data_IF_529993216303
#
_entry.id   IF_529993216303
#
_cell.length_a   1.000
_cell.length_b   1.000
_cell.length_c   1.000
_cell.angle_alpha   90.00
_cell.angle_beta   90.00
_cell.angle_gamma   90.00
#
_symmetry.space_group_name_H-M   'P 1'
#
loop_
_entity.id
_entity.type
_entity.pdbx_description
1 polymer ?
#
# COMPACT_ATOMS: atom_id res chain seq x y z
N UNK A 1 -1.80 -65.70 -19.35
CA UNK A 1 -2.03 -64.57 -20.25
C UNK A 1 -3.00 -64.00 -19.60
N UNK A 2 -2.32 -62.86 -19.37
CA UNK A 2 -3.69 -61.44 -18.66
C UNK A 2 -4.02 -60.77 -19.68
N UNK A 3 -5.33 -60.22 -19.44
CA UNK A 3 -6.23 -59.95 -20.40
C UNK A 3 -6.11 -58.78 -20.91
N UNK A 4 -6.11 -58.67 -22.60
CA UNK A 4 -5.73 -57.81 -22.92
C UNK A 4 -7.16 -57.02 -23.31
N UNK A 5 -6.35 -55.25 -23.42
CA UNK A 5 -7.34 -54.30 -23.34
C UNK A 5 -8.32 -54.30 -24.03
N UNK A 6 -8.32 -54.90 -25.09
CA UNK A 6 -9.96 -55.08 -25.98
C UNK A 6 -11.04 -56.04 -24.98
N UNK A 7 -10.46 -56.80 -24.71
CA UNK A 7 -11.51 -58.27 -23.50
C UNK A 7 -11.83 -57.34 -21.48
N UNK A 8 -11.14 -56.31 -21.60
CA UNK A 8 -11.89 -55.07 -20.43
C UNK A 8 -12.65 -54.29 -21.18
N UNK A 9 -12.82 -53.70 -22.67
CA UNK A 9 -13.90 -52.92 -23.18
C UNK A 9 -14.96 -53.58 -23.45
N UNK A 10 -14.40 -54.80 -23.94
CA UNK A 10 -15.92 -56.13 -24.12
C UNK A 10 -16.86 -56.92 -22.94
N UNK A 11 -15.85 -55.68 -21.77
CA UNK A 11 -16.15 -56.87 -20.65
C UNK A 11 -15.99 -58.43 -20.23
N UNK A 12 -15.57 -58.80 -19.39
CA UNK A 12 -15.11 -60.04 -18.57
C UNK A 12 -16.00 -60.28 -17.81
N UNK A 13 -16.71 -61.98 -17.79
CA UNK A 13 -17.39 -62.56 -16.91
C UNK A 13 -16.69 -63.91 -16.31
N UNK A 14 -16.56 -63.78 -14.78
CA UNK A 14 -15.82 -64.64 -14.62
C UNK A 14 -17.11 -66.12 -14.31
N UNK A 15 -16.98 -67.23 -15.05
CA UNK A 15 -18.03 -68.28 -14.81
C UNK A 15 -17.14 -69.40 -14.43
N UNK A 16 -18.15 -70.13 -13.39
CA UNK A 16 -17.87 -71.96 -12.73
C UNK A 16 -18.50 -72.47 -13.13
N UNK A 17 -18.10 -73.51 -13.71
CA UNK A 17 -18.66 -74.45 -14.37
C UNK A 17 -18.63 -75.98 -13.50
N UNK A 18 -19.96 -76.41 -13.16
CA UNK A 18 -19.94 -77.73 -12.62
C UNK A 18 -20.90 -78.49 -14.10
N UNK A 19 -19.86 -80.15 -14.14
CA UNK A 19 -20.94 -80.98 -14.94
C UNK A 19 -20.11 -82.51 -15.11
N UNK A 20 -20.45 -83.25 -15.50
CA UNK A 20 -19.63 -84.60 -15.96
C UNK A 20 -18.99 -84.58 -17.12
N UNK A 21 -19.53 -84.08 -17.86
CA UNK A 21 -18.92 -84.03 -19.41
C UNK A 21 -18.08 -82.34 -19.58
N UNK A 22 -16.71 -81.64 -18.47
CA UNK A 22 -16.53 -80.63 -18.85
C UNK A 22 -15.69 -80.13 -19.91
N UNK A 23 -14.70 -81.36 -20.05
CA UNK A 23 -13.74 -81.19 -21.11
C UNK A 23 -14.21 -81.14 -22.96
N UNK A 24 -15.55 -82.04 -22.81
CA UNK A 24 -16.53 -81.90 -23.78
C UNK A 24 -16.89 -80.69 -24.01
N UNK A 25 -17.34 -79.77 -23.31
CA UNK A 25 -17.66 -78.49 -23.02
C UNK A 25 -16.67 -77.60 -23.66
N UNK A 26 -15.53 -77.61 -23.06
CA UNK A 26 -14.64 -76.66 -23.35
C UNK A 26 -13.94 -76.86 -25.13
N UNK A 27 -13.50 -77.95 -25.17
CA UNK A 27 -13.68 -78.51 -26.35
C UNK A 27 -14.59 -77.65 -27.95
N UNK A 28 -15.58 -77.80 -27.56
CA UNK A 28 -16.83 -77.73 -28.65
C UNK A 28 -16.96 -76.13 -28.01
N UNK A 29 -16.65 -74.99 -27.19
CA UNK A 29 -16.53 -74.10 -27.14
C UNK A 29 -15.90 -73.33 -27.51
N UNK A 30 -14.25 -74.00 -28.02
CA UNK A 30 -13.09 -73.59 -28.81
C UNK A 30 -13.24 -74.19 -30.03
N UNK A 31 -13.91 -75.03 -30.13
CA UNK A 31 -14.36 -75.38 -31.50
C UNK A 31 -15.43 -74.29 -32.13
N UNK A 32 -15.99 -73.90 -31.50
CA UNK A 32 -17.15 -72.82 -32.10
C UNK A 32 -16.31 -71.22 -31.97
N UNK A 33 -15.41 -71.30 -32.19
CA UNK A 33 -14.52 -69.90 -31.86
C UNK A 33 -14.68 -68.86 -30.70
N UNK A 34 -15.21 -69.39 -29.32
CA UNK A 34 -15.17 -68.85 -28.05
C UNK A 34 -13.99 -68.57 -27.38
N UNK A 35 -13.49 -67.60 -26.41
CA UNK A 35 -12.25 -66.48 -26.09
C UNK A 35 -12.34 -67.36 -25.00
N UNK A 36 -11.99 -68.66 -24.57
CA UNK A 36 -11.53 -68.89 -23.14
C UNK A 36 -10.80 -68.90 -22.23
N UNK A 37 -10.21 -67.89 -21.37
CA UNK A 37 -8.88 -67.23 -20.79
C UNK A 37 -9.11 -67.76 -19.38
N UNK A 38 -7.72 -68.12 -18.90
CA UNK A 38 -7.94 -68.10 -17.56
C UNK A 38 -8.77 -69.61 -16.85
N UNK A 39 -8.22 -70.55 -17.81
CA UNK A 39 -9.30 -72.10 -17.16
C UNK A 39 -7.86 -72.54 -16.16
N UNK A 40 -8.69 -72.67 -14.91
CA UNK A 40 -8.49 -73.44 -13.94
C UNK A 40 -9.19 -74.45 -13.18
N UNK A 41 -8.88 -75.42 -12.72
CA UNK A 41 -9.39 -76.64 -12.04
C UNK A 41 -9.49 -76.11 -10.64
N UNK A 42 -10.90 -76.19 -9.69
CA UNK A 42 -10.67 -76.20 -8.23
C UNK A 42 -10.69 -76.87 -8.19
N UNK A 43 -10.78 -77.32 -6.48
CA UNK A 43 -10.22 -78.70 -5.63
C UNK A 43 -11.23 -79.93 -5.95
N UNK A 44 -12.74 -79.04 -5.90
CA UNK A 44 -13.85 -80.04 -6.07
C UNK A 44 -14.63 -80.64 -7.40
N UNK A 45 -13.57 -80.35 -8.42
CA UNK A 45 -13.94 -80.76 -9.48
C UNK A 45 -14.58 -79.98 -10.93
N UNK A 46 -14.70 -78.56 -10.36
CA UNK A 46 -15.17 -77.36 -10.80
C UNK A 46 -14.51 -76.57 -11.85
N UNK A 47 -14.91 -76.14 -12.81
CA UNK A 47 -13.39 -75.25 -14.16
C UNK A 47 -13.90 -74.29 -13.89
N UNK A 48 -13.02 -73.45 -13.23
CA UNK A 48 -13.24 -71.97 -12.96
C UNK A 48 -12.76 -71.17 -14.91
N UNK A 49 -13.50 -70.76 -15.74
CA UNK A 49 -12.78 -69.66 -16.85
C UNK A 49 -13.36 -68.12 -17.29
N UNK A 50 -12.79 -67.41 -17.53
CA UNK A 50 -13.04 -65.86 -18.14
C UNK A 50 -13.50 -66.22 -19.27
N UNK A 51 -14.83 -65.40 -19.69
CA UNK A 51 -15.45 -65.18 -20.37
C UNK A 51 -15.45 -63.98 -21.52
N UNK A 52 -15.90 -63.44 -22.61
CA UNK A 52 -16.56 -62.04 -22.96
C UNK A 52 -17.82 -61.65 -22.38
N UNK A 53 -18.78 -60.73 -22.18
CA UNK A 53 -20.15 -60.67 -22.33
C UNK A 53 -20.84 -60.93 -23.35
N UNK A 54 -20.41 -61.36 -24.71
CA UNK A 54 -20.79 -61.57 -26.20
C UNK A 54 -20.87 -63.32 -25.61
N UNK A 55 -19.65 -64.19 -25.62
CA UNK A 55 -19.50 -65.33 -25.45
C UNK A 55 -19.91 -65.77 -24.41
N UNK A 56 -19.91 -65.25 -23.05
CA UNK A 56 -21.21 -65.89 -22.41
C UNK A 56 -22.35 -66.13 -22.81
N UNK A 57 -23.04 -65.44 -23.13
CA UNK A 57 -24.75 -65.66 -23.95
C UNK A 57 -24.30 -66.83 -24.74
N UNK A 58 -23.68 -66.82 -25.77
CA UNK A 58 -22.91 -67.60 -26.56
C UNK A 58 -22.86 -69.62 -26.28
N UNK A 59 -22.31 -69.33 -24.77
CA UNK A 59 -21.90 -70.45 -23.76
C UNK A 59 -23.15 -71.66 -23.46
N UNK A 60 -24.85 -70.49 -23.33
CA UNK A 60 -25.77 -71.30 -22.86
C UNK A 60 -26.38 -72.48 -24.18
N UNK A 61 -26.27 -72.11 -24.88
CA UNK A 61 -26.85 -73.30 -26.03
C UNK A 61 -25.57 -74.67 -25.51
N UNK A 62 -24.63 -74.61 -25.59
CA UNK A 62 -23.39 -75.91 -25.37
C UNK A 62 -23.48 -75.89 -24.10
N UNK A 63 -24.12 -75.36 -23.30
CA UNK A 63 -24.49 -75.94 -21.84
C UNK A 63 -25.50 -76.80 -21.31
N UNK A 64 -26.73 -76.64 -22.47
CA UNK A 64 -27.47 -77.47 -22.61
C UNK A 64 -27.81 -78.70 -23.06
N UNK A 65 -26.48 -78.97 -24.05
CA UNK A 65 -26.08 -80.04 -25.02
C UNK A 65 -25.39 -81.13 -24.27
N UNK A 66 -24.69 -80.32 -22.82
CA UNK A 66 -23.60 -80.93 -22.28
C UNK A 66 -23.96 -81.53 -20.89
N UNK A 67 -25.23 -81.20 -20.86
CA UNK A 67 -26.02 -81.31 -19.35
C UNK A 67 -25.11 -80.47 -18.38
N UNK A 68 -24.10 -79.43 -18.46
CA UNK A 68 -23.07 -78.80 -17.30
C UNK A 68 -23.74 -77.32 -16.88
N UNK A 69 -24.17 -77.22 -15.74
CA UNK A 69 -24.08 -75.87 -15.15
C UNK A 69 -23.10 -75.16 -14.89
N UNK A 70 -23.70 -73.47 -15.26
CA UNK A 70 -23.16 -72.26 -14.75
C UNK A 70 -23.00 -71.40 -13.98
N UNK A 71 -22.09 -71.21 -12.91
CA UNK A 71 -22.77 -69.77 -12.08
C UNK A 71 -21.22 -68.44 -12.37
N UNK A 72 -22.37 -67.75 -12.43
CA UNK A 72 -21.42 -65.84 -12.81
C UNK A 72 -20.72 -65.72 -11.31
N UNK A 73 -19.45 -65.82 -11.20
CA UNK A 73 -18.42 -65.58 -10.00
C UNK A 73 -18.36 -64.05 -10.05
N UNK A 74 -17.87 -63.61 -11.21
CA UNK A 74 -17.07 -62.05 -11.50
C UNK A 74 -17.60 -61.50 -12.41
N UNK A 75 -18.05 -60.30 -12.13
CA UNK A 75 -18.38 -59.44 -13.11
C UNK A 75 -17.55 -58.28 -13.39
N UNK A 76 -16.37 -57.71 -14.74
CA UNK A 76 -15.51 -57.00 -14.29
C UNK A 76 -15.61 -56.42 -15.93
N UNK A 77 -14.67 -54.95 -16.24
CA UNK A 77 -14.82 -54.29 -17.40
C UNK A 77 -15.50 -53.12 -17.79
N UNK A 78 -15.20 -52.32 -19.08
CA UNK A 78 -15.89 -51.20 -18.84
C UNK A 78 -17.59 -51.25 -18.86
N UNK A 79 -18.41 -52.15 -19.94
CA UNK A 79 -19.84 -52.22 -19.59
C UNK A 79 -20.34 -51.99 -18.04
N UNK A 80 -19.66 -52.76 -17.13
CA UNK A 80 -20.32 -52.62 -15.95
C UNK A 80 -19.97 -51.51 -15.21
N UNK A 81 -19.06 -50.60 -15.60
CA UNK A 81 -18.03 -49.65 -14.93
C UNK A 81 -19.12 -48.55 -15.39
N UNK A 82 -19.56 -48.23 -16.65
CA UNK A 82 -20.45 -47.39 -17.37
C UNK A 82 -21.81 -47.59 -16.14
N UNK A 83 -22.42 -49.20 -15.84
CA UNK A 83 -23.93 -48.70 -15.39
C UNK A 83 -23.80 -48.46 -14.02
N UNK A 84 -22.60 -48.47 -13.51
CA UNK A 84 -22.35 -47.64 -11.97
C UNK A 84 -22.03 -46.16 -12.43
N UNK A 85 -21.32 -45.75 -13.61
CA UNK A 85 -21.06 -44.76 -13.79
C UNK A 85 -22.56 -43.92 -13.83
N UNK A 86 -23.41 -44.52 -15.02
CA UNK A 86 -24.86 -43.83 -14.99
C UNK A 86 -25.69 -43.41 -13.71
N UNK A 87 -25.30 -44.14 -12.23
CA UNK A 87 -25.94 -44.01 -10.75
C UNK A 87 -25.61 -42.03 -10.57
N UNK A 88 -24.08 -41.78 -11.79
CA UNK A 88 -23.54 -40.88 -10.81
C UNK A 88 -23.32 -39.67 -11.95
N UNK A 89 -24.93 -39.36 -12.82
CA UNK A 89 -24.54 -38.36 -13.91
C UNK A 89 -24.57 -37.09 -13.47
N UNK A 90 -25.36 -36.98 -12.19
CA UNK A 90 -25.13 -35.89 -11.25
C UNK A 90 -23.33 -35.36 -11.56
N UNK A 91 -22.66 -36.06 -10.99
CA UNK A 91 -21.03 -35.95 -10.95
C UNK A 91 -20.17 -35.11 -11.89
N UNK A 92 -20.95 -35.75 -13.16
CA UNK A 92 -20.47 -35.73 -14.43
C UNK A 92 -20.69 -34.16 -14.89
N UNK A 93 -22.29 -34.23 -14.85
CA UNK A 93 -22.64 -32.91 -14.69
C UNK A 93 -22.45 -31.64 -13.96
N UNK A 94 -21.46 -31.37 -12.77
CA UNK A 94 -21.20 -30.61 -11.88
C UNK A 94 -19.68 -30.75 -12.17
N UNK A 95 -18.97 -31.80 -12.85
CA UNK A 95 -17.62 -31.14 -13.33
C UNK A 95 -18.12 -30.48 -14.71
N UNK A 96 -18.78 -30.59 -15.36
CA UNK A 96 -18.76 -29.51 -16.28
C UNK A 96 -19.15 -28.24 -16.03
N UNK A 97 -20.51 -28.23 -15.57
CA UNK A 97 -20.72 -27.03 -14.58
C UNK A 97 -19.64 -26.02 -13.86
N UNK A 98 -18.42 -26.95 -13.12
CA UNK A 98 -17.52 -26.45 -12.44
C UNK A 98 -16.93 -25.74 -13.53
N UNK A 99 -16.05 -26.15 -14.38
CA UNK A 99 -15.33 -25.91 -15.63
C UNK A 99 -15.86 -24.80 -15.98
N UNK A 100 -17.34 -24.80 -16.71
CA UNK A 100 -18.09 -23.61 -17.15
C UNK A 100 -18.20 -22.31 -16.54
N UNK A 101 -18.36 -22.98 -14.91
CA UNK A 101 -18.64 -21.56 -14.24
C UNK A 101 -17.02 -21.20 -14.11
N UNK A 102 -15.88 -21.38 -13.95
CA UNK A 102 -14.41 -21.25 -13.87
C UNK A 102 -13.98 -20.42 -14.93
N UNK A 103 -14.27 -20.97 -15.90
CA UNK A 103 -14.53 -19.72 -17.42
C UNK A 103 -15.36 -18.44 -17.25
N UNK A 104 -16.71 -18.42 -16.89
CA UNK A 104 -17.00 -17.92 -16.68
C UNK A 104 -16.64 -16.36 -15.36
N UNK A 105 -16.57 -17.12 -14.73
CA UNK A 105 -15.65 -16.27 -13.37
C UNK A 105 -14.23 -15.67 -14.06
N UNK A 106 -13.63 -16.36 -14.80
CA UNK A 106 -12.27 -15.55 -15.42
C UNK A 106 -12.51 -15.05 -16.44
N UNK A 107 -13.67 -14.57 -17.15
CA UNK A 107 -14.07 -14.07 -18.08
C UNK A 107 -14.52 -12.60 -17.54
N UNK A 108 -15.13 -12.81 -16.06
CA UNK A 108 -15.64 -11.20 -15.69
C UNK A 108 -14.70 -10.02 -15.25
N UNK A 109 -14.21 -9.41 -14.94
CA UNK A 109 -13.26 -8.13 -14.67
C UNK A 109 -14.34 -7.92 -12.97
N UNK A 110 -13.12 -8.01 -12.28
CA UNK A 110 -13.34 -8.40 -10.58
C UNK A 110 -12.87 -6.72 -10.21
N UNK A 111 -12.29 -6.38 -10.50
CA UNK A 111 -11.44 -5.27 -10.17
C UNK A 111 -10.83 -4.09 -11.05
N UNK A 112 -11.12 -2.70 -11.25
CA UNK A 112 -10.30 -1.49 -11.82
C UNK A 112 -9.72 -0.79 -10.91
N UNK A 113 -8.74 -0.52 -11.04
CA UNK A 113 -7.57 -0.07 -10.17
C UNK A 113 -7.06 1.24 -11.42
N UNK A 114 -7.18 2.52 -10.35
CA UNK A 114 -6.73 3.36 -11.31
C UNK A 114 -5.67 3.90 -10.97
N UNK A 115 -4.59 4.86 -11.47
CA UNK A 115 -3.11 5.09 -11.66
C UNK A 115 -3.10 6.05 -12.26
N UNK A 116 -2.21 7.27 -10.96
CA UNK A 116 -1.74 8.92 -12.02
C UNK A 116 -2.20 9.83 -11.62
N UNK A 117 -3.34 9.21 -11.13
CA UNK A 117 -4.32 10.56 -10.96
C UNK A 117 -3.86 11.55 -9.23
N UNK A 118 -3.71 12.58 -9.42
CA UNK A 118 -3.08 13.85 -9.08
C UNK A 118 -3.93 14.81 -8.95
N UNK A 119 -4.37 15.59 -10.21
CA UNK A 119 -5.98 16.52 -9.85
C UNK A 119 -7.01 16.02 -10.56
N UNK A 120 -6.52 15.03 -11.13
CA UNK A 120 -8.65 14.33 -11.57
C UNK A 120 -8.92 13.30 -10.73
N UNK A 121 -10.23 13.63 -10.07
CA UNK A 121 -10.54 12.95 -9.03
C UNK A 121 -11.25 11.52 -9.52
N UNK A 122 -10.46 10.17 -8.84
CA UNK A 122 -10.78 8.94 -9.78
C UNK A 122 -12.21 8.62 -9.62
N UNK A 123 -13.12 9.44 -8.94
CA UNK A 123 -14.89 8.45 -8.83
C UNK A 123 -14.89 9.42 -10.80
N UNK A 124 -14.17 10.22 -11.07
CA UNK A 124 -14.72 10.88 -12.33
C UNK A 124 -14.25 9.79 -13.54
N UNK A 125 -13.03 9.39 -13.18
CA UNK A 125 -12.04 8.59 -13.89
C UNK A 125 -13.28 7.13 -14.49
N UNK A 126 -13.66 7.11 -13.07
CA UNK A 126 -14.44 5.88 -13.34
C UNK A 126 -15.68 5.83 -13.26
N UNK A 127 -16.50 7.16 -13.36
CA UNK A 127 -17.46 7.47 -14.53
C UNK A 127 -17.22 7.61 -15.82
N UNK A 128 -16.18 8.32 -16.41
CA UNK A 128 -15.74 8.12 -17.31
C UNK A 128 -15.99 6.53 -18.31
N UNK A 129 -15.13 6.08 -17.36
CA UNK A 129 -14.93 4.41 -17.70
C UNK A 129 -16.24 3.70 -17.79
N UNK A 130 -17.01 3.88 -17.07
CA UNK A 130 -18.52 3.50 -16.74
C UNK A 130 -19.63 3.52 -18.13
N UNK A 131 -19.41 4.87 -18.53
CA UNK A 131 -19.81 5.24 -19.78
C UNK A 131 -19.50 4.69 -21.23
N UNK A 132 -18.53 4.30 -20.93
CA UNK A 132 -17.53 3.36 -22.35
C UNK A 132 -17.62 1.98 -22.08
N UNK A 133 -18.68 1.80 -21.13
CA UNK A 133 -19.21 0.39 -21.12
C UNK A 133 -17.98 -0.39 -19.84
N UNK A 134 -16.88 0.38 -19.42
CA UNK A 134 -15.90 -0.57 -18.45
C UNK A 134 -16.17 0.00 -16.59
N UNK A 135 -17.20 -1.37 -16.43
CA UNK A 135 -17.00 -1.08 -14.77
C UNK A 135 -16.91 -2.89 -14.28
N UNK A 136 -16.64 -2.40 -12.87
CA UNK A 136 -16.92 -4.00 -12.37
C UNK A 136 -17.93 -4.84 -12.45
N UNK A 137 -17.63 -5.59 -12.49
CA UNK A 137 -18.14 -7.33 -12.59
C UNK A 137 -19.32 -7.02 -14.22
N UNK A 138 -18.54 -6.57 -14.99
CA UNK A 138 -18.76 -6.72 -16.52
C UNK A 138 -17.73 -7.80 -16.97
N UNK A 139 -18.29 -8.20 -18.33
CA UNK A 139 -17.79 -9.47 -19.05
C UNK A 139 -17.02 -8.85 -20.08
N UNK A 140 -15.83 -9.32 -19.80
CA UNK A 140 -14.83 -8.76 -20.68
C UNK A 140 -15.04 -9.32 -21.60
N UNK A 141 -15.47 -10.19 -22.67
CA UNK A 141 -15.58 -10.50 -23.92
C UNK A 141 -16.98 -8.92 -24.45
N UNK A 142 -17.56 -8.25 -23.67
CA UNK A 142 -18.35 -7.34 -24.29
C UNK A 142 -17.91 -5.43 -23.86
N UNK A 143 -16.36 -6.14 -23.62
CA UNK A 143 -15.51 -4.64 -23.61
C UNK A 143 -15.54 -4.77 -25.12
N UNK A 144 -15.26 -3.03 -25.89
CA UNK A 144 -14.79 -2.41 -26.75
C UNK A 144 -13.12 -2.59 -26.77
N UNK A 145 -12.69 -2.94 -28.20
CA UNK A 145 -10.98 -3.14 -28.17
C UNK A 145 -10.37 -2.04 -27.38
N UNK A 146 -9.27 -2.89 -26.39
CA UNK A 146 -8.34 -2.07 -25.61
C UNK A 146 -7.87 -0.52 -25.95
N UNK A 147 -7.29 -0.41 -27.65
CA UNK A 147 -6.97 0.78 -28.26
C UNK A 147 -8.70 1.72 -28.35
N UNK A 148 -9.54 1.31 -28.67
CA UNK A 148 -10.52 2.35 -28.66
C UNK A 148 -10.87 3.02 -27.42
N UNK A 149 -11.39 1.79 -26.47
CA UNK A 149 -11.31 2.33 -25.25
C UNK A 149 -10.49 4.09 -24.47
N UNK A 150 -9.48 3.43 -25.00
CA UNK A 150 -8.20 4.79 -24.61
C UNK A 150 -8.33 5.69 -25.38
N UNK A 151 -8.86 5.32 -26.10
CA UNK A 151 -8.87 6.51 -27.26
C UNK A 151 -10.10 7.52 -26.99
N UNK A 152 -11.38 6.72 -26.37
CA UNK A 152 -12.59 7.62 -26.23
C UNK A 152 -12.44 7.99 -24.53
N UNK A 153 -11.92 7.00 -23.50
CA UNK A 153 -10.96 7.79 -22.73
C UNK A 153 -10.52 8.84 -22.64
N UNK A 154 -9.12 8.69 -23.45
CA UNK A 154 -8.46 9.98 -23.42
C UNK A 154 -9.32 11.53 -24.05
N UNK A 155 -10.43 11.18 -24.75
CA UNK A 155 -10.84 12.20 -25.52
C UNK A 155 -11.96 12.82 -24.50
N UNK A 156 -12.60 11.78 -23.76
CA UNK A 156 -14.50 12.65 -22.80
C UNK A 156 -13.83 12.77 -21.35
N UNK A 157 -12.15 12.65 -21.05
CA UNK A 157 -11.41 13.16 -19.72
C UNK A 157 -10.67 14.48 -20.40
N UNK A 158 -11.51 15.72 -19.97
CA UNK A 158 -10.74 17.10 -20.07
C UNK A 158 -10.44 16.92 -18.69
N UNK A 159 -7.98 17.32 -19.19
CA UNK A 159 -7.16 17.18 -18.41
C UNK A 159 -6.32 16.12 -18.39
N UNK A 160 -6.43 15.19 -18.79
CA UNK A 160 -5.72 14.12 -19.13
C UNK A 160 -4.66 14.57 -20.74
N UNK A 161 -3.84 14.39 -20.71
CA UNK A 161 -2.72 14.33 -21.62
C UNK A 161 -2.57 13.01 -22.11
N UNK A 162 -2.88 11.63 -21.41
CA UNK A 162 -2.85 10.35 -22.18
C UNK A 162 -3.54 9.14 -20.89
N UNK A 163 -4.68 8.45 -21.44
CA UNK A 163 -4.95 7.33 -20.78
C UNK A 163 -4.68 6.23 -21.37
N UNK A 164 -4.11 5.25 -20.42
CA UNK A 164 -3.91 3.76 -20.86
C UNK A 164 -4.80 2.96 -20.09
N UNK A 165 -5.30 2.07 -20.39
CA UNK A 165 -5.73 0.70 -20.45
C UNK A 165 -4.93 -0.59 -20.35
N UNK A 166 -4.97 -1.18 -19.36
CA UNK A 166 -3.63 -2.90 -19.57
C UNK A 166 -5.12 -3.86 -18.62
N UNK A 167 -5.53 -5.29 -19.11
CA UNK A 167 -6.05 -5.79 -18.85
C UNK A 167 -4.94 -6.94 -18.57
N UNK A 168 -4.99 -7.48 -16.93
CA UNK A 168 -4.29 -8.44 -16.85
C UNK A 168 -5.12 -9.80 -15.86
N UNK A 169 -5.68 -10.33 -16.25
CA UNK A 169 -6.52 -11.21 -16.07
C UNK A 169 -7.70 -10.58 -15.80
N UNK A 170 -8.26 -11.03 -14.77
CA UNK A 170 -9.57 -10.71 -14.52
C UNK A 170 -9.63 -8.91 -13.97
N UNK A 171 -8.35 -8.12 -13.81
CA UNK A 171 -8.02 -7.07 -13.18
C UNK A 171 -8.09 -5.96 -14.32
N UNK A 172 -8.37 -4.82 -14.37
CA UNK A 172 -8.17 -3.52 -14.89
C UNK A 172 -7.22 -2.66 -14.87
N UNK A 173 -5.96 -1.94 -15.02
CA UNK A 173 -5.57 -0.93 -14.72
C UNK A 173 -5.64 0.35 -15.73
N UNK A 174 -6.17 1.56 -15.47
CA UNK A 174 -6.34 2.94 -15.86
C UNK A 174 -5.16 3.71 -15.22
N UNK A 175 -4.18 3.67 -16.35
CA UNK A 175 -3.14 4.65 -15.65
C UNK A 175 -3.33 5.95 -16.21
N UNK A 176 -3.64 7.09 -16.15
CA UNK A 176 -3.75 8.80 -16.37
C UNK A 176 -2.59 9.17 -16.31
N UNK A 177 -2.13 10.06 -17.60
CA UNK A 177 -1.25 10.38 -17.72
C UNK A 177 -1.69 12.05 -17.35
N UNK A 178 -1.35 13.19 -16.48
CA UNK A 178 -2.53 14.45 -16.52
C UNK A 178 -1.50 15.87 -17.42
N UNK A 179 -2.29 16.22 -17.60
CA UNK A 179 -1.93 17.19 -18.53
C UNK A 179 -1.40 18.74 -17.68
N UNK A 180 0.44 18.84 -17.78
CA UNK A 180 0.66 20.15 -16.56
C UNK A 180 0.69 21.69 -17.83
N UNK A 181 -0.95 21.81 -17.34
CA UNK A 181 -0.82 23.54 -17.50
C UNK A 181 -0.29 24.40 -16.63
N UNK A 182 0.68 24.58 -17.27
CA UNK A 182 1.59 25.98 -16.37
C UNK A 182 0.37 26.79 -15.34
N UNK A 183 0.93 26.95 -14.29
CA UNK A 183 -0.57 27.88 -12.84
C UNK A 183 0.13 28.88 -13.36
N UNK A 184 -1.08 29.34 -13.76
CA UNK A 184 -1.37 30.64 -14.11
C UNK A 184 -1.59 31.47 -12.55
N UNK A 185 -0.26 32.18 -12.23
CA UNK A 185 -0.09 32.53 -10.97
C UNK A 185 -0.90 34.27 -11.38
N UNK A 186 -2.10 34.10 -10.23
CA UNK A 186 -2.82 35.26 -10.28
C UNK A 186 -1.48 36.27 -10.55
N UNK A 187 -2.16 37.44 -10.99
CA UNK A 187 -1.17 38.77 -11.69
C UNK A 187 -1.08 39.47 -10.06
N UNK A 188 0.29 39.60 -9.76
CA UNK A 188 0.51 40.06 -8.66
C UNK A 188 0.95 41.66 -8.46
N UNK A 189 0.16 42.29 -7.41
CA UNK A 189 -0.25 43.96 -7.41
C UNK A 189 1.33 44.33 -7.45
N UNK A 190 1.53 45.82 -7.96
CA UNK A 190 2.60 46.40 -7.75
C UNK A 190 2.92 46.45 -6.08
N UNK A 191 4.15 46.09 -6.12
CA UNK A 191 4.82 46.33 -4.86
C UNK A 191 6.34 47.11 -3.98
N UNK A 192 6.83 47.00 -3.65
CA UNK A 192 8.06 47.48 -2.72
C UNK A 192 8.87 46.53 -2.57
N UNK A 193 9.88 46.25 -2.08
CA UNK A 193 10.76 45.71 -1.71
C UNK A 193 11.39 46.53 0.00
N UNK A 194 11.37 46.38 0.77
CA UNK A 194 11.60 47.26 2.01
C UNK A 194 12.71 46.13 2.92
N UNK A 195 13.53 46.83 3.73
CA UNK A 195 14.45 46.38 4.69
C UNK A 195 13.48 46.29 6.36
N UNK A 196 13.24 44.56 6.58
CA UNK A 196 12.99 44.09 7.64
C UNK A 196 13.36 44.59 9.34
N UNK A 197 14.68 44.43 8.32
CA UNK A 197 15.36 44.81 9.71
C UNK A 197 16.34 45.51 9.76
N UNK A 198 17.23 46.00 10.52
CA UNK A 198 18.47 47.39 10.37
C UNK A 198 19.61 46.08 10.07
N UNK A 199 19.93 46.43 9.14
CA UNK A 199 21.25 45.57 8.25
C UNK A 199 22.55 46.35 7.19
N UNK A 200 23.58 45.68 7.19
CA UNK A 200 24.52 46.09 6.41
C UNK A 200 24.23 44.78 4.91
N UNK A 201 24.08 45.27 3.44
CA UNK A 201 23.68 44.50 2.71
C UNK A 201 25.06 43.67 1.82
N UNK A 202 24.87 42.52 1.77
CA UNK A 202 25.99 41.70 1.66
C UNK A 202 25.82 40.95 0.40
N UNK A 203 24.31 40.95 0.10
CA UNK A 203 24.15 40.22 -1.37
C UNK A 203 22.62 40.38 -1.49
N UNK A 204 22.46 41.27 -3.39
CA UNK A 204 20.97 41.83 -3.96
C UNK A 204 20.91 40.72 -5.33
N UNK A 205 19.86 40.12 -5.28
CA UNK A 205 19.02 39.63 -6.40
C UNK A 205 18.10 39.88 -6.95
N UNK A 206 17.69 41.23 -7.71
CA UNK A 206 16.75 41.07 -8.21
C UNK A 206 15.49 40.31 -9.12
N UNK A 207 14.84 40.06 -9.07
CA UNK A 207 14.41 39.64 -10.55
C UNK A 207 13.67 40.48 -11.14
N UNK A 208 12.45 40.79 -10.66
CA UNK A 208 11.80 42.13 -10.86
C UNK A 208 11.83 43.27 -10.27
N UNK A 209 11.71 44.53 -10.74
CA UNK A 209 12.62 45.95 -10.12
C UNK A 209 13.60 46.42 -10.28
N UNK A 210 13.65 47.51 -9.67
CA UNK A 210 14.95 48.28 -9.38
C UNK A 210 16.02 48.05 -8.75
N UNK A 211 16.64 47.47 -8.07
CA UNK A 211 17.76 47.61 -6.55
C UNK A 211 17.78 49.02 -6.72
N UNK A 212 17.89 49.79 -5.16
CA UNK A 212 18.31 51.12 -5.16
C UNK A 212 19.54 51.13 -4.11
N UNK A 213 19.51 49.97 -3.32
CA UNK A 213 20.88 49.59 -2.63
C UNK A 213 21.92 48.98 -3.10
N UNK A 214 22.74 49.40 -3.07
CA UNK A 214 24.43 48.51 -2.92
C UNK A 214 24.96 47.61 -2.18
N UNK A 215 25.99 46.44 -2.30
CA UNK A 215 26.26 45.73 -1.82
C UNK A 215 27.57 46.91 -0.56
N UNK A 216 27.87 46.70 0.43
CA UNK A 216 28.26 47.22 1.92
C UNK A 216 27.32 48.14 2.34
N UNK A 217 26.66 49.04 1.58
CA UNK A 217 25.36 49.82 2.07
C UNK A 217 24.77 49.79 3.48
N UNK A 218 24.79 50.39 4.38
CA UNK A 218 23.54 50.24 5.60
C UNK A 218 22.20 50.77 4.89
N UNK A 219 21.72 50.03 5.79
CA UNK A 219 20.38 50.13 5.40
C UNK A 219 19.40 50.14 6.85
N UNK A 220 18.31 50.68 7.33
CA UNK A 220 17.05 50.73 8.74
C UNK A 220 16.02 50.27 7.79
N UNK A 221 15.28 49.49 9.03
CA UNK A 221 13.84 48.67 8.58
C UNK A 221 13.12 50.00 8.15
N UNK A 222 12.80 49.60 6.91
CA UNK A 222 11.51 50.27 6.24
C UNK A 222 12.28 51.27 4.75
N UNK A 223 13.42 50.99 4.96
CA UNK A 223 14.16 51.27 3.56
C UNK A 223 13.94 50.47 2.49
N UNK A 224 13.70 51.20 1.37
CA UNK A 224 13.42 50.64 0.01
C UNK A 224 14.59 50.11 -0.27
N UNK A 225 14.67 48.78 -1.22
CA UNK A 225 16.20 48.08 -1.16
C UNK A 225 15.67 47.47 -2.67
N UNK A 226 14.49 47.33 -3.01
CA UNK A 226 14.05 47.17 -4.71
C UNK A 226 12.83 47.81 -5.11
N UNK A 227 13.01 49.12 -6.13
CA UNK A 227 11.70 49.68 -6.01
C UNK A 227 10.73 49.06 -7.44
N UNK A 228 9.69 48.95 -6.93
CA UNK A 228 8.12 48.54 -7.99
C UNK A 228 8.29 49.08 -8.99
N UNK A 229 8.86 50.58 -8.98
CA UNK A 229 9.04 52.15 -10.44
C UNK A 229 9.97 52.17 -10.97
N UNK A 230 9.46 51.67 -12.06
CA UNK A 230 10.51 51.79 -13.10
C UNK A 230 10.22 52.66 -14.16
N UNK A 231 11.45 53.33 -14.62
CA UNK A 231 11.66 54.90 -15.19
C UNK A 231 11.74 55.65 -14.97
N UNK A 232 11.67 56.78 -15.81
CA UNK A 232 12.78 58.38 -15.47
C UNK A 232 11.56 58.93 -15.29
N UNK A 233 11.51 60.43 -14.94
CA UNK A 233 10.44 61.26 -14.31
C UNK A 233 8.83 61.30 -15.16
N UNK A 234 9.27 61.60 -16.90
CA UNK A 234 8.77 61.01 -17.72
C UNK A 234 7.62 59.72 -18.04
N UNK A 235 8.04 58.39 -17.38
CA UNK A 235 7.82 57.30 -18.00
C UNK A 235 7.43 56.35 -16.94
N UNK A 236 6.87 55.88 -16.11
CA UNK A 236 6.82 55.48 -14.95
C UNK A 236 5.85 54.43 -15.19
N UNK A 237 6.29 52.91 -15.10
CA UNK A 237 5.81 52.03 -14.88
C UNK A 237 6.01 50.87 -13.62
N UNK A 238 5.03 50.72 -12.93
CA UNK A 238 4.63 49.73 -11.69
C UNK A 238 4.63 48.58 -12.12
N UNK A 239 5.59 47.80 -11.30
CA UNK A 239 5.60 46.72 -11.16
C UNK A 239 5.68 45.68 -10.32
N UNK A 240 5.14 44.62 -9.76
CA UNK A 240 5.77 43.75 -8.63
C UNK A 240 7.04 43.34 -8.36
N UNK A 241 8.10 44.09 -7.36
CA UNK A 241 9.61 43.93 -7.19
C UNK A 241 9.23 42.67 -6.21
N UNK A 242 10.43 41.33 -6.87
CA UNK A 242 10.32 40.57 -6.52
C UNK A 242 11.72 40.47 -6.77
N UNK A 243 12.89 39.95 -5.58
CA UNK A 243 14.02 39.82 -5.57
C UNK A 243 14.23 39.26 -4.20
N UNK A 244 15.30 38.74 -4.04
CA UNK A 244 16.22 38.58 -2.38
C UNK A 244 17.44 39.08 -1.83
N UNK A 245 17.10 40.04 -1.19
CA UNK A 245 18.43 41.05 -0.60
C UNK A 245 18.92 40.21 1.03
N UNK A 246 19.81 39.94 0.84
CA UNK A 246 20.45 39.46 2.17
C UNK A 246 21.50 40.78 2.90
N UNK A 247 21.39 40.76 4.46
CA UNK A 247 21.76 41.60 4.82
C UNK A 247 22.68 40.81 6.44
N UNK A 248 23.74 41.82 6.76
CA UNK A 248 24.28 41.23 8.34
C UNK A 248 23.37 42.07 8.94
N UNK A 249 22.82 41.58 9.98
CA UNK A 249 22.12 41.89 11.21
C UNK A 249 22.54 41.78 12.15
N UNK A 250 22.80 42.50 13.10
CA UNK A 250 23.05 42.32 14.49
C UNK A 250 22.00 42.04 15.55
N UNK A 251 21.93 41.03 16.01
CA UNK A 251 21.17 40.23 17.63
C UNK A 251 21.58 40.66 19.44
N UNK A 252 21.48 41.18 19.76
CA UNK A 252 21.77 41.09 20.83
C UNK A 252 21.04 40.30 21.86
N UNK A 253 21.36 39.18 22.68
CA UNK A 253 20.65 38.38 23.38
C UNK A 253 21.49 38.58 24.68
N UNK A 254 20.53 37.91 25.87
CA UNK A 254 20.44 38.13 26.88
C UNK A 254 20.91 36.78 27.62
N UNK A 255 21.47 35.64 27.49
CA UNK A 255 21.77 34.63 28.03
C UNK A 255 21.84 34.35 29.71
N UNK A 256 21.11 33.17 30.27
CA UNK A 256 20.64 32.71 31.58
C UNK A 256 21.15 31.41 31.55
N UNK A 257 22.26 30.31 32.26
CA UNK A 257 22.53 29.28 31.98
C UNK A 257 22.85 29.10 33.59
N UNK A 258 21.78 28.08 33.93
CA UNK A 258 22.08 27.26 35.40
C UNK A 258 23.04 26.50 35.12
N UNK A 259 23.95 26.66 36.41
CA UNK A 259 25.02 25.99 37.28
C UNK A 259 24.48 24.74 37.72
N UNK A 260 23.30 23.97 37.80
CA UNK A 260 22.92 23.23 37.97
C UNK A 260 21.47 22.60 37.13
N UNK A 261 21.94 21.57 36.55
CA UNK A 261 20.75 20.66 35.52
C UNK A 261 20.26 20.10 36.05
N UNK A 262 18.54 19.99 36.06
CA UNK A 262 17.60 18.72 36.40
C UNK A 262 17.22 18.03 35.44
N UNK A 263 18.13 16.89 35.30
CA UNK A 263 17.82 15.45 34.75
C UNK A 263 17.08 14.71 35.30
N UNK A 264 16.15 14.16 34.67
CA UNK A 264 15.20 13.08 34.74
C UNK A 264 16.08 11.61 34.58
N UNK A 265 16.22 10.91 35.59
CA UNK A 265 16.30 9.61 35.43
C UNK A 265 15.33 8.54 35.78
N UNK A 266 15.12 7.63 35.26
CA UNK A 266 14.21 6.74 35.62
C UNK A 266 14.86 5.63 36.34
N UNK A 267 14.11 5.20 37.28
CA UNK A 267 14.74 4.72 38.82
C UNK A 267 14.34 2.88 38.76
N UNK A 268 13.56 2.42 37.61
CA UNK A 268 13.46 1.17 37.70
C UNK A 268 12.36 1.07 37.16
N UNK A 269 11.73 1.67 38.77
CA UNK A 269 10.26 1.17 38.79
C UNK A 269 9.08 1.38 37.91
N UNK A 270 8.02 0.19 37.57
CA UNK A 270 7.46 0.29 37.09
C UNK A 270 5.99 -0.25 36.83
N UNK A 271 4.92 0.68 36.63
CA UNK A 271 3.40 -0.17 36.74
C UNK A 271 2.95 0.06 35.14
N UNK A 272 2.31 -1.20 34.75
CA UNK A 272 1.67 -1.35 34.17
C UNK A 272 -0.23 -1.16 33.97
N UNK A 273 -0.71 -0.56 32.87
CA UNK A 273 -2.15 -0.88 32.50
C UNK A 273 -2.39 -1.01 31.50
N UNK A 274 -3.61 -2.02 31.51
CA UNK A 274 -4.02 -2.78 30.13
C UNK A 274 -5.23 -2.16 29.47
N UNK A 275 -5.50 -1.55 28.25
CA UNK A 275 -6.30 -1.30 28.14
C UNK A 275 -7.12 -2.73 26.61
N UNK A 276 -8.11 -2.51 26.75
CA UNK A 276 -8.54 -3.08 25.49
C UNK A 276 -9.31 -1.72 24.86
N UNK A 277 -9.10 -2.00 23.20
CA UNK A 277 -9.93 -0.71 22.70
C UNK A 277 -10.77 -1.41 22.21
N UNK A 278 -12.03 -0.94 22.05
CA UNK A 278 -12.91 -1.21 21.27
C UNK A 278 -13.86 -0.14 20.53
N UNK A 279 -14.08 0.20 19.45
CA UNK A 279 -14.85 1.35 18.61
C UNK A 279 -14.76 2.93 18.98
N UNK A 280 -13.07 3.32 19.10
CA UNK A 280 -12.45 4.39 19.04
C UNK A 280 -12.20 4.10 20.90
N UNK A 281 -13.02 3.46 21.50
CA UNK A 281 -12.95 3.58 23.10
C UNK A 281 -12.02 3.15 24.07
N UNK A 282 -11.26 3.66 24.69
CA UNK A 282 -10.03 2.47 25.66
C UNK A 282 -10.82 2.21 26.96
N UNK A 283 -10.86 1.11 26.97
CA UNK A 283 -11.52 0.17 28.19
C UNK A 283 -10.57 -0.27 29.00
N UNK A 284 -10.22 0.35 30.44
CA UNK A 284 -9.46 -0.48 31.21
C UNK A 284 -9.30 -1.69 31.71
N UNK A 285 -8.64 -2.63 31.40
CA UNK A 285 -8.71 -3.61 31.84
C UNK A 285 -8.06 -4.50 33.18
N UNK A 286 -6.80 -3.46 33.25
CA UNK A 286 -6.17 -4.28 34.41
C UNK A 286 -5.55 -2.96 34.86
N UNK A 287 -4.85 -2.89 36.22
CA UNK A 287 -4.43 -1.86 36.81
C UNK A 287 -5.13 -0.85 37.48
N UNK A 288 -5.61 -1.19 37.90
CA UNK A 288 -6.74 0.37 38.45
C UNK A 288 -6.16 0.27 40.04
N UNK A 289 -6.45 1.23 40.28
CA UNK A 289 -5.62 2.43 41.74
C UNK A 289 -4.79 3.35 41.45
N UNK A 290 -4.25 4.39 42.28
CA UNK A 290 -3.57 5.43 41.99
C UNK A 290 -2.08 4.98 41.73
N UNK A 291 -1.38 6.11 41.31
CA UNK A 291 -0.13 5.91 40.67
C UNK A 291 1.09 5.97 41.61
N UNK A 292 1.55 4.92 42.17
CA UNK A 292 2.34 5.66 43.55
C UNK A 292 3.32 6.21 43.50
N UNK A 293 3.92 6.85 42.09
CA UNK A 293 4.49 7.42 42.27
C UNK A 293 4.78 9.13 41.79
N UNK A 294 5.40 10.18 42.64
CA UNK A 294 5.17 11.50 42.59
C UNK A 294 5.66 11.65 41.25
N UNK A 295 6.63 11.31 40.79
CA UNK A 295 7.34 12.21 39.27
C UNK A 295 7.08 10.65 38.24
N UNK A 296 6.54 10.76 36.81
CA UNK A 296 6.42 9.46 35.99
C UNK A 296 6.29 9.84 35.18
N UNK A 297 6.81 9.01 34.51
CA UNK A 297 6.65 9.36 32.42
C UNK A 297 5.49 8.27 32.14
N UNK A 298 4.66 8.54 31.14
CA UNK A 298 3.82 7.07 30.60
C UNK A 298 4.40 7.10 29.37
N UNK A 299 4.42 5.67 28.53
CA UNK A 299 5.03 5.16 27.61
C UNK A 299 3.53 4.53 26.91
N UNK A 300 2.90 4.58 25.93
CA UNK A 300 1.59 4.39 25.24
C UNK A 300 2.27 3.45 24.12
N UNK A 301 1.77 2.06 24.49
CA UNK A 301 1.75 1.20 22.81
C UNK A 301 0.55 0.64 22.61
N UNK A 302 0.28 1.03 21.60
CA UNK A 302 -1.12 0.67 21.29
C UNK A 302 -1.18 -0.25 19.87
N UNK A 303 -1.86 -1.28 20.48
CA UNK A 303 -1.72 -2.71 18.53
C UNK A 303 -3.17 -2.71 18.88
N UNK A 304 -3.62 -2.14 17.34
CA UNK A 304 -4.63 -3.03 16.54
C UNK A 304 -4.97 -3.56 16.03
N UNK A 305 -5.68 -4.54 16.07
CA UNK A 305 -6.39 -5.74 15.51
C UNK A 305 -6.56 -5.50 13.86
N UNK A 306 -5.58 -6.13 13.10
CA UNK A 306 -5.91 -6.27 11.43
C UNK A 306 -6.22 -7.58 10.93
N UNK A 307 -6.94 -7.60 9.91
CA UNK A 307 -7.73 -8.89 9.32
C UNK A 307 -7.09 -8.19 7.89
N UNK A 308 -5.83 -8.76 6.98
CA UNK A 308 -5.86 -8.11 5.66
C UNK A 308 -5.48 -6.93 5.35
N UNK A 309 -6.51 -6.30 4.91
CA UNK A 309 -6.88 -4.92 4.58
C UNK A 309 -7.41 -4.06 5.60
N UNK A 310 -8.06 -4.75 6.71
CA UNK A 310 -9.47 -3.52 7.32
C UNK A 310 -8.91 -3.70 8.85
N UNK A 311 -8.78 -2.86 9.24
CA UNK A 311 -8.14 -2.31 10.60
C UNK A 311 -9.87 -2.82 11.65
N UNK A 312 -9.83 -3.90 12.03
CA UNK A 312 -10.54 -3.69 13.50
C UNK A 312 -10.90 -2.78 14.33
N UNK A 313 -12.59 -2.65 14.63
CA UNK A 313 -12.53 -1.87 15.56
C UNK A 313 -12.13 -1.83 16.75
N UNK A 314 -11.71 -3.12 17.25
CA UNK A 314 -10.66 -3.68 18.37
C UNK A 314 -8.86 -3.78 18.35
N UNK A 315 -8.78 -3.39 19.45
CA UNK A 315 -7.08 -3.57 19.91
C UNK A 315 -6.95 -3.70 21.57
N UNK A 316 -5.77 -3.65 21.62
CA UNK A 316 -4.80 -3.62 22.95
C UNK A 316 -3.96 -2.88 22.53
N UNK A 317 -3.78 -2.25 24.35
CA UNK A 317 -2.86 -0.37 24.62
C UNK A 317 -2.27 -1.32 25.80
N UNK A 318 -1.08 -1.10 26.11
CA UNK A 318 -0.23 -1.10 27.25
C UNK A 318 0.34 0.11 27.45
N UNK A 319 -0.26 0.31 28.74
CA UNK A 319 0.10 2.08 29.18
C UNK A 319 1.65 1.81 30.23
N UNK A 320 2.95 1.74 29.96
CA UNK A 320 3.91 1.40 30.73
C UNK A 320 3.93 2.76 31.75
N UNK A 321 3.55 3.56 33.11
CA UNK A 321 4.29 4.01 33.94
C UNK A 321 5.18 3.89 34.60
N UNK A 322 6.38 4.60 34.15
CA UNK A 322 7.73 4.29 34.80
C UNK A 322 8.17 5.44 36.08
N UNK A 323 8.32 5.62 37.07
CA UNK A 323 9.07 6.16 37.80
C UNK A 323 10.08 6.82 37.68
N UNK A 324 9.90 8.42 37.61
CA UNK A 324 11.32 9.19 37.42
C UNK A 324 11.69 9.79 38.64
N UNK A 325 12.96 10.03 38.92
CA UNK A 325 13.47 10.70 39.68
C UNK A 325 14.10 11.88 39.29
N UNK A 326 14.26 13.41 39.57
CA UNK A 326 14.92 14.39 39.53
C UNK A 326 16.41 14.17 40.07
N UNK A 327 17.54 14.15 39.40
CA UNK A 327 18.94 14.46 40.34
C UNK A 327 19.09 15.58 39.38
N UNK A 328 19.70 16.80 40.45
CA UNK A 328 20.71 17.49 40.46
C UNK A 328 22.18 17.52 39.80
N UNK A 329 22.15 17.54 38.92
CA UNK A 329 23.68 17.28 37.97
C UNK A 329 24.72 18.80 38.02
N UNK A 330 25.63 19.16 38.91
CA UNK A 330 26.43 20.44 39.07
C UNK A 330 26.80 20.51 37.41
N UNK A 331 26.46 21.31 36.46
CA UNK A 331 27.78 21.68 35.36
C UNK A 331 28.29 22.66 35.24
N UNK A 332 29.93 22.50 35.11
CA UNK A 332 30.76 23.84 34.87
C UNK A 332 30.54 24.63 34.22
N UNK A 333 30.98 26.09 34.61
CA UNK A 333 31.15 27.21 33.53
C UNK A 333 31.02 26.90 32.58
N UNK A 334 32.04 26.25 32.05
CA UNK A 334 32.44 26.16 30.24
C UNK A 334 31.18 25.28 29.95
N UNK A 335 30.47 24.58 30.57
CA UNK A 335 29.34 23.88 29.84
C UNK A 335 28.31 24.77 29.57
N UNK A 336 28.05 25.38 30.73
CA UNK A 336 26.65 25.91 31.43
C UNK A 336 26.80 27.32 30.02
N UNK A 337 27.70 27.83 29.81
CA UNK A 337 28.30 28.72 28.66
C UNK A 337 27.72 28.34 27.39
N UNK A 338 28.32 26.92 26.96
CA UNK A 338 28.51 26.60 25.59
C UNK A 338 27.40 26.36 25.49
N UNK A 339 26.71 25.81 26.33
CA UNK A 339 25.13 25.45 26.20
C UNK A 339 24.19 26.97 25.91
N UNK A 340 24.42 27.71 26.54
CA UNK A 340 23.26 29.01 26.47
C UNK A 340 23.66 29.42 25.09
N UNK A 341 25.03 29.65 24.56
CA UNK A 341 25.07 29.82 23.58
C UNK A 341 24.49 29.06 22.58
N UNK A 342 24.98 28.14 22.72
CA UNK A 342 24.02 27.00 21.54
C UNK A 342 22.45 27.04 21.54
N UNK A 343 21.99 27.21 22.99
CA UNK A 343 20.75 27.64 22.57
C UNK A 343 20.27 28.78 22.02
N UNK A 344 20.79 29.60 22.15
CA UNK A 344 20.48 30.99 21.83
C UNK A 344 20.74 31.47 20.41
N UNK A 345 22.01 30.36 19.83
CA UNK A 345 21.91 30.26 18.45
C UNK A 345 21.24 29.39 17.38
N UNK A 346 20.13 28.85 18.13
CA UNK A 346 19.67 27.81 17.67
C UNK A 346 17.87 28.48 17.60
N UNK A 347 17.77 29.33 18.68
CA UNK A 347 16.77 30.32 18.52
C UNK A 347 16.78 31.45 17.27
N UNK A 348 17.52 32.01 17.87
CA UNK A 348 17.72 33.00 15.82
C UNK A 348 17.76 32.51 14.74
N UNK A 349 18.37 31.36 14.99
CA UNK A 349 18.48 30.67 13.43
C UNK A 349 16.55 30.10 13.11
N UNK A 350 16.05 29.96 14.32
CA UNK A 350 14.82 29.47 14.11
C UNK A 350 13.77 30.58 13.82
N UNK A 351 14.27 32.24 14.02
CA UNK A 351 13.59 33.10 13.86
C UNK A 351 14.18 33.75 12.65
N UNK A 352 15.10 33.75 12.54
CA UNK A 352 15.90 34.48 11.19
C UNK A 352 15.38 33.55 9.72
N UNK A 353 14.95 32.44 9.71
CA UNK A 353 15.23 31.91 8.18
C UNK A 353 15.75 30.97 8.01
N UNK A 354 15.01 29.66 7.46
CA UNK A 354 15.80 28.79 7.29
C UNK A 354 17.39 28.66 6.16
N UNK A 355 17.65 29.93 5.55
CA UNK A 355 18.59 30.33 5.11
C UNK A 355 19.70 31.37 5.71
N UNK A 356 19.47 31.56 7.28
CA UNK A 356 19.89 32.57 8.02
C UNK A 356 21.04 31.63 8.60
N UNK A 357 22.70 32.59 8.67
CA UNK A 357 23.81 32.34 9.10
C UNK A 357 24.41 32.84 9.96
N UNK A 358 25.01 32.63 11.11
CA UNK A 358 25.42 32.98 11.87
C UNK A 358 27.35 33.05 11.57
N UNK A 359 27.51 34.55 11.60
CA UNK A 359 28.77 34.72 10.57
C UNK A 359 29.94 35.41 12.03
N UNK A 360 29.39 36.02 12.98
CA UNK A 360 30.48 36.17 14.29
C UNK A 360 29.39 36.03 15.35
N UNK A 361 30.02 35.71 16.79
CA UNK A 361 29.57 36.01 18.09
C UNK A 361 30.48 36.62 18.93
N UNK A 362 30.17 37.98 19.80
CA UNK A 362 30.61 38.56 20.69
C UNK A 362 30.09 38.78 22.29
N UNK A 363 30.63 37.92 22.94
CA UNK A 363 30.30 38.09 24.59
C UNK A 363 30.62 39.82 25.10
N UNK A 364 29.85 40.11 25.00
CA UNK A 364 29.72 41.79 25.66
C UNK A 364 29.77 41.89 27.00
N UNK A 365 29.22 40.99 28.00
CA UNK A 365 29.27 41.07 29.39
C UNK A 365 29.04 39.18 29.93
N UNK A 366 29.98 39.24 31.16
CA UNK A 366 29.64 37.84 31.50
C UNK A 366 29.51 38.17 33.09
N UNK A 367 28.51 37.48 34.04
CA UNK A 367 28.53 37.70 35.36
C UNK A 367 28.07 36.31 35.87
N UNK A 368 28.72 35.79 36.78
CA UNK A 368 28.18 34.54 37.52
C UNK A 368 27.71 35.12 38.67
N UNK A 369 26.25 34.77 39.02
CA UNK A 369 25.57 34.60 40.71
C UNK A 369 24.46 34.20 40.62
N UNK A 370 24.00 34.12 41.78
CA UNK A 370 23.20 32.93 42.72
C UNK A 370 22.87 31.46 41.62
N UNK A 371 24.45 30.92 41.22
CA UNK A 371 23.97 29.84 40.49
C UNK A 371 23.92 29.50 39.09
N UNK A 372 23.32 30.78 38.30
CA UNK A 372 23.61 31.00 37.28
C UNK A 372 24.33 31.85 36.43
N UNK A 373 24.60 31.89 35.60
CA UNK A 373 25.73 32.93 34.82
C UNK A 373 24.95 33.54 33.92
N UNK A 374 25.12 34.37 33.92
CA UNK A 374 24.16 35.94 32.78
C UNK A 374 25.47 36.18 32.05
N UNK A 375 24.76 35.97 30.72
CA UNK A 375 26.11 36.60 29.30
C UNK A 375 24.90 37.86 28.51
N UNK A 376 25.28 38.75 28.01
CA UNK A 376 24.89 39.33 26.95
C UNK A 376 25.88 39.14 25.89
N UNK A 377 25.09 38.51 24.87
CA UNK A 377 26.15 38.06 23.48
C UNK A 377 25.53 38.77 22.41
N UNK A 378 26.72 39.53 21.44
CA UNK A 378 26.30 40.12 19.70
C UNK A 378 26.40 39.00 19.04
N UNK A 379 24.72 38.85 18.51
CA UNK A 379 25.40 37.59 17.01
C UNK A 379 25.09 38.51 16.01
N UNK A 380 26.23 38.22 14.99
CA UNK A 380 26.29 38.84 13.32
C UNK A 380 25.73 37.86 12.70
N UNK A 381 24.73 38.10 12.53
CA UNK A 381 23.55 37.04 11.32
C UNK A 381 23.40 37.45 9.83
N UNK A 382 23.66 36.66 9.10
CA UNK A 382 23.60 37.34 7.86
C UNK A 382 21.70 36.31 7.09
N UNK A 383 21.19 37.21 7.40
CA UNK A 383 20.02 36.72 6.55
C UNK A 383 19.31 37.37 5.90
N UNK A 384 17.89 37.03 5.15
CA UNK A 384 17.27 37.43 3.98
C UNK A 384 16.65 39.03 5.12
N UNK A 385 16.57 40.65 4.44
CA UNK A 385 15.88 41.74 4.82
C UNK A 385 15.02 41.66 3.99
N UNK A 386 14.55 40.82 3.83
CA UNK A 386 13.00 41.09 2.71
C UNK A 386 11.74 41.33 3.41
N UNK A 387 10.98 42.58 3.50
CA UNK A 387 9.47 42.66 3.33
C UNK A 387 8.97 42.91 2.55
N UNK A 388 7.61 42.45 2.38
CA UNK A 388 6.91 43.45 1.40
C UNK A 388 6.18 44.75 1.68
N UNK A 389 6.35 45.93 0.89
CA UNK A 389 5.22 46.89 1.02
C UNK A 389 4.48 47.34 -0.23
N UNK A 390 3.65 47.20 -0.27
CA UNK A 390 2.13 47.43 -1.48
C UNK A 390 2.27 48.84 -2.07
N UNK A 391 2.08 49.02 -3.15
CA UNK A 391 2.14 50.47 -3.75
C UNK A 391 0.75 51.25 -3.80
N UNK A 392 0.56 52.01 -2.53
CA UNK A 392 -0.48 52.54 -2.02
C UNK A 392 -1.00 53.46 -3.32
N UNK A 393 -1.36 53.27 -4.41
CA UNK A 393 -1.99 54.42 -5.42
C UNK A 393 -2.75 55.68 -4.52
N UNK A 394 -2.11 56.82 -3.80
CA UNK A 394 -2.60 57.96 -3.70
C UNK A 394 -3.86 58.42 -4.47
N UNK A 395 -5.06 57.63 -4.22
CA UNK A 395 -6.08 58.54 -5.26
C UNK A 395 -6.09 59.93 -4.73
N UNK A 396 -5.35 61.01 -5.60
CA UNK A 396 -5.72 62.07 -4.96
C UNK A 396 -7.02 62.86 -4.62
N UNK A 397 -7.35 63.83 -4.41
CA UNK A 397 -8.19 64.72 -4.14
C UNK A 397 -8.71 65.26 -5.59
#
# INVERSE_FOLDING_TARGET
MNASWLQWVRGIVTVRLRGNQLETLVNRALASGLQLWSISRTSGGELVCNVTVGDFFRLRPLLKETGCRMHVTTRKGMPFWLKRAEKRIFFGVGLVLFFIGMFLLSSLIWTIEVKGNDKISEEHILEVAKQEGLYPFQWSFKLPEISDLQKSMTRDLPGAAWVGVEKRGTKITIQVVETKTPDTTPPVDPRHIIASADAVITDIQAETGRPVVKRNEKVKKGDILISGILGDENNTKNVPAQGEVRGLVWHEYNITSPLIRKVQVYTGETKTRWYGIAFGRALKVSGFGKVPYQFYETIQHVEQAAWRTWELPFGRMKETIREVRIDKVPVTLAEAKSTGITQAKADILSKSGADAVVKSENILHEKTENGKVYMKVLFEVEQSIVAEQPLVQMQGE
#
